data_IF_012179733849
#
_entry.id   IF_012179733849
#
_cell.length_a   1.000
_cell.length_b   1.000
_cell.length_c   1.000
_cell.angle_alpha   90.00
_cell.angle_beta   90.00
_cell.angle_gamma   90.00
#
_symmetry.space_group_name_H-M   'P 1'
#
loop_
_entity.id
_entity.type
_entity.pdbx_description
1 polymer ?
#
# COMPACT_ATOMS: atom_id res chain seq x y z
N UNK A 1 3.80 12.94 -16.02
CA UNK A 1 3.77 13.75 -15.33
C UNK A 1 2.33 14.35 -14.68
N UNK A 2 1.82 14.63 -14.82
CA UNK A 2 0.49 15.32 -14.25
C UNK A 2 -0.39 14.22 -13.93
N UNK A 3 -0.36 12.69 -14.32
CA UNK A 3 -1.10 11.89 -13.87
C UNK A 3 -0.52 11.30 -12.28
N UNK A 4 1.20 11.64 -12.09
CA UNK A 4 1.46 11.27 -11.19
C UNK A 4 1.69 12.05 -9.83
N UNK A 5 1.20 13.18 -10.28
CA UNK A 5 1.06 14.50 -9.20
C UNK A 5 -0.10 14.45 -8.80
N UNK A 6 -0.90 13.67 -9.65
CA UNK A 6 -2.37 13.69 -9.11
C UNK A 6 -2.64 12.29 -8.15
N UNK A 7 -1.79 11.60 -8.24
CA UNK A 7 -1.30 10.52 -7.67
C UNK A 7 -1.17 10.65 -6.29
N UNK A 8 0.09 11.82 -5.83
CA UNK A 8 0.46 12.01 -4.67
C UNK A 8 -0.21 12.95 -3.97
N UNK A 9 -0.65 13.75 -4.86
CA UNK A 9 -1.79 14.77 -3.72
C UNK A 9 -3.19 13.77 -3.52
N UNK A 10 -3.52 12.55 -4.27
CA UNK A 10 -4.49 12.15 -3.99
C UNK A 10 -4.25 11.06 -2.38
N UNK A 11 -3.16 10.81 -2.36
CA UNK A 11 -2.36 9.98 -1.49
C UNK A 11 -2.92 9.95 -0.05
N UNK A 12 -3.32 11.51 0.56
CA UNK A 12 -3.63 11.84 1.90
C UNK A 12 -5.39 11.34 1.95
N UNK A 13 -5.85 11.59 0.63
CA UNK A 13 -7.29 12.07 0.49
C UNK A 13 -7.76 10.12 0.94
N UNK A 14 -6.94 9.33 0.47
CA UNK A 14 -7.81 7.72 0.23
C UNK A 14 -8.00 7.04 1.48
N UNK A 15 -9.28 7.40 1.88
CA UNK A 15 -10.49 6.94 2.70
C UNK A 15 -10.03 5.39 2.95
N UNK A 16 -10.80 5.18 3.81
CA UNK A 16 -10.82 3.56 5.14
C UNK A 16 -11.29 3.14 3.83
N UNK A 17 -12.15 3.36 2.92
CA UNK A 17 -12.68 1.79 2.33
C UNK A 17 -11.80 0.90 1.40
N UNK A 18 -12.09 -0.27 1.33
CA UNK A 18 -11.32 -1.01 0.81
C UNK A 18 -11.30 -0.88 -0.42
N UNK A 19 -12.54 -0.73 -1.31
CA UNK A 19 -12.50 -0.23 -2.61
C UNK A 19 -11.45 0.68 -3.55
N UNK A 20 -12.12 1.63 -2.90
CA UNK A 20 -10.55 2.72 -2.81
C UNK A 20 -9.44 2.37 -2.85
N UNK A 21 -9.01 1.65 -1.59
CA UNK A 21 -7.85 1.53 -1.84
C UNK A 21 -7.02 0.41 -2.90
N UNK A 22 -8.02 -0.38 -3.18
CA UNK A 22 -7.34 -1.15 -4.02
C UNK A 22 -7.72 -0.75 -5.80
N UNK A 23 -8.41 0.24 -5.96
CA UNK A 23 -8.15 1.09 -6.95
C UNK A 23 -7.17 2.03 -7.20
N UNK A 24 -6.44 2.28 -5.57
CA UNK A 24 -5.47 3.25 -5.72
C UNK A 24 -4.60 2.56 -5.89
N UNK A 25 -4.05 1.39 -5.23
CA UNK A 25 -2.52 0.22 -6.11
C UNK A 25 -2.75 -0.09 -7.30
N UNK A 26 -3.84 -0.26 -7.69
CA UNK A 26 -4.24 -0.92 -9.08
C UNK A 26 -3.98 0.55 -9.88
N UNK A 27 -3.84 1.86 -9.86
CA UNK A 27 -3.54 2.85 -10.82
C UNK A 27 -1.81 3.02 -10.86
N UNK A 28 -1.38 2.86 -9.19
CA UNK A 28 -0.39 2.90 -9.19
C UNK A 28 0.85 1.70 -9.94
N UNK A 29 0.16 0.50 -9.81
CA UNK A 29 0.66 -0.56 -10.59
C UNK A 29 0.33 -0.47 -12.60
N UNK A 30 -0.44 0.30 -12.88
CA UNK A 30 -0.65 0.60 -13.68
C UNK A 30 0.37 1.33 -14.46
N UNK A 31 0.69 2.43 -13.52
CA UNK A 31 1.64 3.83 -13.70
C UNK A 31 3.07 3.49 -13.66
N UNK A 32 3.41 2.61 -12.82
CA UNK A 32 4.51 2.27 -12.95
C UNK A 32 5.15 1.20 -13.84
N UNK A 33 4.19 0.36 -14.72
CA UNK A 33 4.16 -0.23 -15.97
C UNK A 33 4.14 0.31 -17.22
N UNK A 34 3.14 1.30 -17.06
CA UNK A 34 3.66 2.13 -18.19
C UNK A 34 5.14 3.09 -18.19
N UNK A 35 5.31 3.65 -17.25
CA UNK A 35 6.96 3.78 -16.97
C UNK A 35 7.52 3.14 -17.26
N UNK A 36 7.72 1.83 -17.06
CA UNK A 36 8.87 0.70 -17.25
C UNK A 36 8.88 0.47 -19.19
N UNK A 37 7.28 0.29 -19.50
CA UNK A 37 7.45 0.33 -20.75
C UNK A 37 8.11 1.50 -21.36
N UNK A 38 7.43 2.61 -21.40
CA UNK A 38 8.09 4.08 -22.16
C UNK A 38 9.83 3.80 -21.59
N UNK A 39 10.53 3.62 -20.41
CA UNK A 39 11.76 3.67 -20.16
C UNK A 39 12.56 2.63 -21.17
N UNK A 40 12.28 1.27 -21.21
CA UNK A 40 12.65 0.56 -22.51
C UNK A 40 12.60 0.74 -24.01
N UNK A 41 11.75 1.40 -24.14
CA UNK A 41 10.91 1.98 -25.40
C UNK A 41 12.56 3.03 -25.67
N UNK A 42 12.50 3.75 -24.73
CA UNK A 42 13.53 4.73 -24.81
C UNK A 42 14.83 4.12 -25.15
N UNK A 43 15.46 3.54 -24.19
CA UNK A 43 16.80 2.64 -23.76
C UNK A 43 16.72 1.62 -25.52
N UNK A 44 15.66 1.50 -26.19
CA UNK A 44 16.01 0.80 -27.52
C UNK A 44 16.00 1.50 -28.78
N UNK A 45 15.45 2.62 -28.48
CA UNK A 45 15.85 4.40 -28.72
C UNK A 45 17.10 4.75 -28.77
N UNK A 46 18.08 5.02 -27.90
CA UNK A 46 18.91 5.33 -27.63
C UNK A 46 19.90 4.38 -27.88
N UNK A 47 19.90 2.61 -27.91
CA UNK A 47 20.86 1.63 -28.66
C UNK A 47 20.68 2.07 -30.19
N UNK A 48 19.84 2.23 -30.81
CA UNK A 48 19.78 2.60 -32.38
C UNK A 48 20.18 3.55 -32.62
N UNK A 49 20.04 4.53 -32.15
CA UNK A 49 20.78 6.18 -32.42
C UNK A 49 22.59 5.69 -32.33
N UNK A 50 22.54 5.53 -31.28
CA UNK A 50 24.22 4.46 -30.83
C UNK A 50 24.77 4.08 -32.28
N UNK A 51 24.00 2.56 -32.56
CA UNK A 51 24.77 2.05 -33.74
C UNK A 51 24.16 2.50 -34.59
N UNK A 52 23.21 3.50 -35.29
CA UNK A 52 23.52 4.23 -36.44
C UNK A 52 24.73 5.41 -36.10
N UNK A 53 25.07 5.94 -35.09
CA UNK A 53 25.62 7.02 -35.28
C UNK A 53 27.11 6.57 -35.75
N UNK A 54 28.05 5.75 -35.15
CA UNK A 54 29.15 4.60 -36.00
C UNK A 54 29.84 5.02 -37.08
N UNK A 55 28.24 3.90 -37.91
CA UNK A 55 28.39 3.66 -39.48
C UNK A 55 28.61 5.09 -40.22
N UNK A 56 27.42 5.92 -39.51
CA UNK A 56 26.91 7.35 -40.00
C UNK A 56 28.08 8.08 -40.36
N UNK A 57 28.91 8.54 -38.89
CA UNK A 57 30.18 8.76 -38.70
C UNK A 57 31.37 8.28 -39.70
N UNK A 58 31.64 7.16 -40.19
CA UNK A 58 32.86 6.49 -40.45
C UNK A 58 32.65 6.27 -42.15
N UNK A 59 30.98 6.00 -42.54
CA UNK A 59 30.99 5.85 -44.23
C UNK A 59 30.32 6.00 -44.73
N UNK A 60 29.05 7.39 -43.94
CA UNK A 60 28.56 8.46 -45.00
C UNK A 60 28.94 9.43 -45.50
N UNK A 61 28.97 9.41 -46.88
CA UNK A 61 29.48 10.92 -47.66
C UNK A 61 28.43 12.02 -47.36
N UNK A 62 27.04 12.01 -46.34
CA UNK A 62 26.44 12.67 -45.68
C UNK A 62 27.50 13.42 -44.69
N UNK A 63 27.78 12.55 -43.83
CA UNK A 63 28.62 13.25 -42.64
C UNK A 63 29.77 14.04 -42.84
N UNK A 64 30.29 13.62 -44.19
CA UNK A 64 31.83 14.34 -44.69
C UNK A 64 31.42 15.50 -45.12
N UNK A 65 30.34 15.34 -45.34
CA UNK A 65 29.85 16.85 -46.39
C UNK A 65 28.93 17.91 -45.46
N UNK A 66 28.43 17.64 -44.28
CA UNK A 66 27.66 17.89 -43.50
C UNK A 66 27.96 18.13 -42.31
N UNK A 67 29.09 19.10 -41.48
CA UNK A 67 29.22 18.71 -40.10
C UNK A 67 28.20 19.05 -39.24
N UNK A 68 26.99 19.58 -39.38
CA UNK A 68 25.71 19.79 -38.84
C UNK A 68 24.88 18.98 -38.59
N UNK A 69 25.17 17.88 -39.11
CA UNK A 69 24.20 16.11 -38.78
C UNK A 69 24.89 15.55 -37.95
N UNK A 70 26.30 15.55 -37.61
CA UNK A 70 26.71 14.94 -36.68
C UNK A 70 26.24 16.10 -35.23
N UNK A 71 26.31 17.25 -35.10
CA UNK A 71 25.74 18.28 -33.67
C UNK A 71 24.55 17.87 -34.15
N UNK A 72 23.55 17.62 -34.61
CA UNK A 72 21.94 17.62 -34.49
C UNK A 72 21.70 15.89 -33.74
N UNK A 73 22.29 14.94 -34.40
CA UNK A 73 22.84 13.66 -33.78
C UNK A 73 22.55 13.89 -32.47
N UNK A 74 24.37 14.30 -31.74
CA UNK A 74 24.45 14.57 -30.27
C UNK A 74 23.18 15.34 -29.56
N UNK A 75 22.86 16.51 -30.02
CA UNK A 75 21.54 16.91 -29.15
C UNK A 75 20.38 16.04 -29.78
N UNK A 76 20.10 15.11 -30.03
CA UNK A 76 19.16 13.96 -30.10
C UNK A 76 19.37 13.26 -29.08
N UNK A 77 20.84 12.67 -28.81
CA UNK A 77 21.14 11.67 -28.01
C UNK A 77 20.91 12.67 -26.64
N UNK A 78 21.23 13.73 -26.57
CA UNK A 78 20.94 14.74 -25.45
C UNK A 78 19.50 14.61 -24.86
N UNK A 79 19.00 15.36 -25.52
CA UNK A 79 17.40 15.42 -25.26
C UNK A 79 16.81 14.45 -24.97
N UNK A 80 17.10 12.76 -25.39
CA UNK A 80 16.58 11.77 -25.16
C UNK A 80 17.29 11.06 -23.49
N UNK A 81 18.15 11.48 -23.49
CA UNK A 81 19.00 11.36 -21.88
C UNK A 81 17.99 11.89 -21.33
N UNK A 82 18.17 13.51 -21.09
CA UNK A 82 17.01 14.27 -20.69
C UNK A 82 15.44 13.63 -20.65
N UNK A 83 14.68 13.44 -20.87
CA UNK A 83 13.67 12.57 -21.32
C UNK A 83 13.56 11.38 -19.89
N UNK A 84 14.77 10.62 -20.68
CA UNK A 84 15.24 9.47 -19.60
C UNK A 84 15.41 9.69 -17.92
N UNK A 85 15.99 10.66 -17.83
CA UNK A 85 16.37 11.61 -16.62
C UNK A 85 14.77 12.10 -16.18
N UNK A 86 14.14 12.59 -16.77
CA UNK A 86 12.81 12.94 -15.96
C UNK A 86 11.82 12.08 -15.84
N UNK A 87 11.88 10.86 -16.80
CA UNK A 87 11.34 9.49 -16.37
C UNK A 87 11.67 8.95 -14.96
N UNK A 88 12.58 8.61 -14.86
CA UNK A 88 13.40 8.37 -13.44
C UNK A 88 13.01 9.07 -12.75
N UNK A 89 12.96 10.23 -12.56
CA UNK A 89 12.13 11.19 -11.42
C UNK A 89 11.07 11.20 -11.32
N UNK A 90 10.23 11.15 -12.43
CA UNK A 90 8.99 10.76 -12.13
C UNK A 90 8.79 9.18 -11.33
N UNK A 91 9.42 7.64 -11.85
CA UNK A 91 9.15 6.73 -11.27
C UNK A 91 9.34 6.92 -9.58
N UNK A 92 10.48 7.83 -9.28
CA UNK A 92 10.88 8.28 -7.81
C UNK A 92 9.60 9.09 -6.97
N UNK A 93 9.21 10.14 -7.85
CA UNK A 93 7.81 10.26 -7.11
C UNK A 93 6.88 9.56 -7.14
N UNK A 94 6.58 8.33 -8.16
CA UNK A 94 5.49 7.53 -7.94
C UNK A 94 5.95 6.93 -6.54
N UNK A 95 7.21 5.90 -6.95
CA UNK A 95 7.36 5.46 -5.65
C UNK A 95 7.22 5.66 -4.04
N UNK A 96 7.39 7.00 -3.98
CA UNK A 96 7.65 7.67 -2.69
C UNK A 96 5.89 7.79 -2.25
N UNK A 97 4.96 8.04 -3.55
CA UNK A 97 4.08 8.34 -3.15
C UNK A 97 3.41 7.11 -2.72
N UNK A 98 3.40 5.78 -3.48
CA UNK A 98 3.45 4.47 -2.67
C UNK A 98 3.62 4.21 -1.28
N UNK A 99 4.88 4.72 -1.34
CA UNK A 99 5.35 4.73 0.27
C UNK A 99 4.89 5.28 1.35
N UNK A 100 4.31 6.55 0.95
CA UNK A 100 3.63 7.07 1.83
C UNK A 100 2.17 7.02 2.33
N UNK A 101 1.64 6.23 1.10
CA UNK A 101 0.44 5.50 1.12
C UNK A 101 0.62 4.41 2.14
N UNK A 102 1.74 3.76 1.84
CA UNK A 102 1.73 2.52 2.01
C UNK A 102 1.89 2.56 4.16
N UNK A 103 2.16 3.50 4.27
CA UNK A 103 2.80 4.87 5.79
C UNK A 103 1.44 4.81 6.39
N UNK A 104 0.68 5.51 5.76
CA UNK A 104 -0.65 5.97 5.92
C UNK A 104 -1.24 4.53 6.31
N UNK A 105 -1.35 3.53 5.89
CA UNK A 105 -2.44 2.78 5.83
C UNK A 105 -2.04 1.78 7.01
N UNK A 106 -0.66 1.88 7.30
CA UNK A 106 -0.34 0.54 8.09
C UNK A 106 -0.52 1.77 9.63
N UNK A 107 -0.26 2.85 9.33
CA UNK A 107 -0.42 3.79 10.63
C UNK A 107 -1.73 3.89 11.47
N UNK A 108 -2.67 3.86 10.29
CA UNK A 108 -4.15 4.02 10.69
C UNK A 108 -4.39 2.62 10.85
N UNK A 109 -3.88 1.31 10.23
CA UNK A 109 -4.00 -0.09 11.48
C UNK A 109 -3.55 0.12 12.56
N UNK A 110 -2.75 0.32 12.56
CA UNK A 110 -1.85 0.75 14.24
C UNK A 110 -2.79 1.15 15.43
N UNK A 111 -3.65 2.63 14.67
CA UNK A 111 -4.57 2.83 15.84
C UNK A 111 -5.72 2.31 16.05
N UNK A 112 -6.15 1.91 15.07
CA UNK A 112 -7.24 0.43 14.67
C UNK A 112 -7.30 -0.47 15.76
N UNK A 113 -6.06 -0.98 15.76
CA UNK A 113 -5.69 -2.32 16.35
C UNK A 113 -5.22 -1.60 17.89
N UNK A 114 -4.84 -0.42 18.39
CA UNK A 114 -4.86 0.01 19.60
C UNK A 114 -6.28 0.71 20.34
N UNK A 115 -7.37 0.74 19.42
CA UNK A 115 -8.65 1.26 19.73
C UNK A 115 -9.01 -0.42 20.32
N UNK A 116 -8.91 -1.39 19.24
CA UNK A 116 -9.11 -2.56 19.83
C UNK A 116 -9.11 -3.44 20.71
N UNK A 117 -7.81 -3.41 21.05
CA UNK A 117 -7.43 -4.11 22.32
C UNK A 117 -7.82 -3.10 23.76
N UNK A 118 -8.08 -1.71 23.47
CA UNK A 118 -8.55 -1.12 24.60
C UNK A 118 -10.42 -1.41 24.78
N UNK A 119 -10.86 -1.75 23.76
CA UNK A 119 -12.40 -2.50 23.81
C UNK A 119 -11.92 -4.23 24.11
N UNK A 120 -10.88 -4.76 23.60
CA UNK A 120 -10.72 -6.15 24.26
C UNK A 120 -10.62 -6.59 25.84
N UNK A 121 -9.91 -5.18 26.14
CA UNK A 121 -9.69 -5.19 27.70
C UNK A 121 -10.56 -5.42 28.34
N UNK A 122 -11.60 -3.94 27.91
CA UNK A 122 -13.29 -3.96 28.60
C UNK A 122 -13.90 -5.37 28.82
N UNK A 123 -14.17 -5.78 27.52
CA UNK A 123 -14.70 -7.07 26.90
C UNK A 123 -14.03 -8.69 28.15
N UNK A 124 -12.79 -8.52 28.13
CA UNK A 124 -12.00 -9.33 29.31
C UNK A 124 -12.52 -9.29 30.56
N UNK A 125 -12.35 -7.86 30.92
CA UNK A 125 -12.91 -7.36 32.37
C UNK A 125 -14.32 -7.75 32.92
N UNK A 126 -15.50 -7.27 31.64
CA UNK A 126 -16.56 -8.04 31.65
C UNK A 126 -17.01 -9.69 32.03
N UNK A 127 -16.18 -10.40 31.18
CA UNK A 127 -16.12 -12.05 31.03
C UNK A 127 -15.63 -12.46 32.33
N UNK A 128 -14.48 -11.86 32.94
CA UNK A 128 -13.70 -12.40 33.85
C UNK A 128 -15.31 -12.43 35.48
N UNK A 129 -16.05 -11.20 35.50
CA UNK A 129 -17.08 -10.99 36.64
C UNK A 129 -18.40 -11.86 36.47
N UNK A 130 -18.63 -12.03 34.83
CA UNK A 130 -19.96 -12.76 33.94
C UNK A 130 -19.76 -14.36 34.22
N UNK A 131 -18.26 -14.37 33.58
CA UNK A 131 -18.22 -16.29 33.70
C UNK A 131 -18.67 -16.70 35.08
N UNK A 132 -18.15 -16.47 36.10
CA UNK A 132 -18.06 -17.51 37.50
C UNK A 132 -19.81 -17.07 37.94
N UNK A 133 -19.89 -15.85 37.37
CA UNK A 133 -21.61 -15.51 38.13
C UNK A 133 -22.77 -16.43 37.58
N UNK A 134 -22.64 -16.54 36.06
CA UNK A 134 -23.47 -17.24 35.08
C UNK A 134 -23.13 -18.48 35.65
N UNK A 135 -22.24 -19.42 35.87
CA UNK A 135 -22.04 -20.75 36.56
C UNK A 135 -22.62 -21.02 37.69
N UNK A 136 -22.29 -19.98 38.54
CA UNK A 136 -23.09 -20.56 39.77
C UNK A 136 -24.49 -20.03 39.53
N UNK A 137 -25.24 -18.94 38.99
CA UNK A 137 -26.55 -19.48 38.34
C UNK A 137 -27.25 -20.36 37.72
N UNK A 138 -26.07 -21.34 37.32
CA UNK A 138 -26.46 -22.17 36.35
C UNK A 138 -26.36 -23.56 37.31
N UNK A 139 -25.92 -22.98 38.12
CA UNK A 139 -25.49 -24.58 39.42
C UNK A 139 -26.96 -24.46 39.76
N UNK A 140 -27.60 -23.46 40.66
CA UNK A 140 -28.67 -23.44 41.44
C UNK A 140 -29.51 -23.38 40.24
N UNK A 141 -29.95 -23.00 39.35
CA UNK A 141 -31.17 -23.13 38.39
C UNK A 141 -30.94 -24.66 38.01
N UNK A 142 -30.21 -25.55 38.01
CA UNK A 142 -30.71 -26.79 37.80
C UNK A 142 -31.61 -27.35 38.48
N UNK A 143 -32.98 -28.52 38.06
CA UNK A 143 -33.39 -29.07 39.25
C UNK A 143 -32.53 -30.22 39.81
N UNK A 144 -32.03 -29.94 40.88
CA UNK A 144 -31.25 -31.07 41.68
C UNK A 144 -31.69 -30.60 43.11
N UNK A 145 -31.11 -31.19 43.39
CA UNK A 145 -31.19 -31.29 45.07
C UNK A 145 -30.03 -30.42 45.87
N UNK A 146 -29.74 -29.05 46.21
CA UNK A 146 -28.86 -28.03 46.53
C UNK A 146 -28.24 -28.55 48.09
N UNK A 147 -27.29 -28.28 48.14
CA UNK A 147 -26.77 -28.68 49.51
C UNK A 147 -27.51 -26.84 49.99
N UNK A 148 -27.70 -26.95 51.33
CA UNK A 148 -28.06 -25.64 51.58
C UNK A 148 -29.54 -25.88 51.43
N UNK A 149 -30.56 -26.65 50.96
CA UNK A 149 -32.02 -26.54 51.34
C UNK A 149 -32.60 -27.27 52.66
N UNK A 150 -32.95 -26.82 53.16
CA UNK A 150 -33.25 -27.03 54.42
C UNK A 150 -34.83 -28.45 54.68
N UNK A 151 -35.56 -28.72 53.30
CA UNK A 151 -36.59 -29.21 53.49
C UNK A 151 -37.01 -30.29 53.72
N UNK A 152 -35.54 -31.25 53.78
CA UNK A 152 -35.55 -32.87 54.08
C UNK A 152 -35.33 -33.32 55.40
N UNK A 153 -34.78 -33.13 56.62
CA UNK A 153 -34.57 -32.91 57.78
C UNK A 153 -35.68 -32.48 58.75
N UNK A 154 -36.57 -33.14 59.46
CA UNK A 154 -37.33 -32.36 60.25
C UNK A 154 -36.53 -32.12 62.23
N UNK A 155 -36.43 -30.76 61.63
CA UNK A 155 -35.49 -29.93 63.01
C UNK A 155 -34.60 -28.89 62.70
N UNK A 156 -34.28 -28.49 61.17
CA UNK A 156 -33.90 -27.40 60.86
C UNK A 156 -34.78 -26.21 60.57
N UNK A 157 -34.87 -25.11 61.54
CA UNK A 157 -35.74 -23.91 61.58
C UNK A 157 -34.51 -22.84 60.99
N UNK A 158 -35.04 -22.07 60.03
CA UNK A 158 -34.46 -21.38 59.50
C UNK A 158 -33.91 -19.75 60.53
N UNK A 159 -32.77 -19.40 60.50
CA UNK A 159 -32.54 -18.26 60.69
C UNK A 159 -33.41 -17.03 60.07
#
# INVERSE_FOLDING_TARGET
LNEVDSIDEMVPLVDTKAEERFDFVRRIAHLRRRIAIVRNRLYLKENLLLEMLVPAMRNSFVCAHVPSTVRLYCEAMEKEAFVADRLDETRKVLNQANMNFVSGVAMRMSQSSARLDFKMQILGLMATICLPLSFLMGLLGMNCTIPFQADRSPGLTTF
#
